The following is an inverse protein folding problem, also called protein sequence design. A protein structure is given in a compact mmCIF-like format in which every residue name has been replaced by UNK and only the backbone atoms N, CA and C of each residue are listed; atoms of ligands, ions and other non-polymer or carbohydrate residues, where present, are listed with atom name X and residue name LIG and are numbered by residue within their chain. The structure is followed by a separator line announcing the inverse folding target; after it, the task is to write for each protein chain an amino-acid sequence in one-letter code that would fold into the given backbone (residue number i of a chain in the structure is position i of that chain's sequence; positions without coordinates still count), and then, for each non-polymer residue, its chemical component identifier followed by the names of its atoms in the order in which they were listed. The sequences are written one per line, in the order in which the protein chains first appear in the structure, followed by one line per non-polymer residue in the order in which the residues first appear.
data_IF_343884675805
#
_entry.id   IF_343884675805
#
_cell.length_a   1.000
_cell.length_b   1.000
_cell.length_c   1.000
_cell.angle_alpha   90.00
_cell.angle_beta   90.00
_cell.angle_gamma   90.00
#
_symmetry.space_group_name_H-M   'P 1'
#
loop_
_entity.id
_entity.type
_entity.pdbx_description
1 polymer ?
#
# COMPACT_ATOMS: atom_id res chain seq x y z
N UNK A 1 -27.97 -32.75 74.56
CA UNK A 1 -27.93 -31.39 74.86
C UNK A 1 -28.36 -30.64 74.31
N UNK A 2 -28.76 -29.40 75.39
CA UNK A 2 -29.39 -28.24 75.37
C UNK A 2 -30.18 -27.88 73.67
N UNK A 3 -31.81 -27.90 73.78
CA UNK A 3 -32.42 -26.72 73.96
C UNK A 3 -32.77 -25.62 73.25
N UNK A 4 -33.39 -25.19 71.82
CA UNK A 4 -34.47 -24.60 72.48
C UNK A 4 -34.65 -23.36 71.63
N UNK A 5 -35.21 -22.59 70.46
CA UNK A 5 -36.81 -22.01 70.83
C UNK A 5 -36.62 -21.70 69.07
N UNK A 6 -38.43 -21.66 69.08
CA UNK A 6 -39.91 -20.98 69.56
C UNK A 6 -39.83 -19.80 69.14
N UNK A 7 -41.00 -19.36 67.72
CA UNK A 7 -42.50 -19.24 68.35
C UNK A 7 -42.18 -18.38 67.47
N UNK A 8 -43.29 -17.17 66.26
CA UNK A 8 -44.71 -16.83 66.56
C UNK A 8 -44.69 -15.81 65.14
N UNK A 9 -45.69 -16.75 64.43
CA UNK A 9 -47.60 -16.06 64.26
C UNK A 9 -47.44 -14.76 64.11
N UNK A 10 -48.73 -14.33 63.51
CA UNK A 10 -49.50 -12.85 63.09
C UNK A 10 -49.14 -12.20 61.88
N UNK A 11 -50.12 -12.10 60.48
CA UNK A 11 -51.44 -11.85 60.52
C UNK A 11 -51.76 -11.15 59.56
N UNK A 12 -52.19 -11.66 58.17
CA UNK A 12 -53.25 -10.41 57.51
C UNK A 12 -52.63 -9.06 57.18
N UNK A 13 -52.81 -8.89 55.70
CA UNK A 13 -53.82 -8.06 55.29
C UNK A 13 -54.18 -7.84 53.74
N UNK A 14 -55.51 -7.81 53.24
CA UNK A 14 -56.63 -6.93 51.95
C UNK A 14 -54.94 -6.22 51.39
N UNK A 15 -55.40 -5.87 49.78
CA UNK A 15 -56.82 -6.23 48.98
C UNK A 15 -56.56 -5.88 47.57
N UNK A 16 -57.27 -6.28 46.82
CA UNK A 16 -57.17 -5.55 45.57
C UNK A 16 -56.64 -5.58 44.23
N UNK A 17 -56.03 -6.84 43.36
CA UNK A 17 -56.99 -6.73 42.06
C UNK A 17 -56.68 -5.82 41.24
N UNK A 18 -56.17 -6.27 39.93
CA UNK A 18 -55.54 -5.31 38.75
C UNK A 18 -54.84 -7.00 37.79
N UNK A 19 -56.35 -7.38 37.29
CA UNK A 19 -55.71 -8.23 35.70
C UNK A 19 -55.59 -7.26 35.13
N UNK A 20 -54.01 -7.51 34.73
CA UNK A 20 -53.33 -7.22 33.23
C UNK A 20 -52.67 -8.24 32.85
N UNK A 21 -53.42 -8.29 31.70
CA UNK A 21 -53.22 -9.26 30.23
C UNK A 21 -51.72 -9.13 30.38
N UNK A 22 -50.43 -9.77 30.35
CA UNK A 22 -49.15 -9.70 29.38
C UNK A 22 -49.41 -10.26 28.53
N UNK A 23 -49.83 -9.56 27.53
CA UNK A 23 -49.13 -9.22 26.16
C UNK A 23 -47.63 -9.84 26.01
N UNK A 24 -47.64 -10.81 25.48
CA UNK A 24 -46.20 -11.18 25.16
C UNK A 24 -45.71 -10.26 24.33
N UNK A 25 -44.81 -9.19 24.69
CA UNK A 25 -44.25 -8.15 23.39
C UNK A 25 -42.87 -9.42 22.84
N UNK A 26 -43.46 -9.55 22.03
CA UNK A 26 -42.00 -10.11 20.31
C UNK A 26 -40.68 -8.83 20.63
N UNK A 27 -40.33 -9.66 21.41
CA UNK A 27 -39.01 -9.12 21.82
C UNK A 27 -37.68 -10.38 20.22
N UNK A 28 -38.49 -9.92 19.18
CA UNK A 28 -37.26 -10.44 18.49
C UNK A 28 -37.05 -9.70 17.37
N UNK A 29 -36.52 -8.79 16.95
CA UNK A 29 -36.19 -8.01 15.74
C UNK A 29 -35.56 -6.47 16.40
N UNK A 30 -34.90 -6.26 17.24
CA UNK A 30 -33.38 -5.52 16.94
C UNK A 30 -32.65 -6.21 16.93
N UNK A 31 -32.44 -6.66 15.84
CA UNK A 31 -31.27 -6.78 15.03
C UNK A 31 -30.22 -5.54 14.75
N UNK A 32 -29.18 -5.54 15.78
CA UNK A 32 -28.15 -5.30 16.07
C UNK A 32 -27.70 -4.68 14.52
N UNK A 33 -27.78 -3.51 13.91
CA UNK A 33 -26.84 -2.92 12.98
C UNK A 33 -25.37 -2.95 12.97
N UNK A 34 -24.89 -3.46 14.00
CA UNK A 34 -23.22 -3.52 14.34
C UNK A 34 -22.56 -4.38 13.61
N UNK A 35 -23.37 -5.68 12.84
CA UNK A 35 -22.34 -6.52 12.36
C UNK A 35 -22.50 -6.54 11.11
N UNK A 36 -23.25 -6.07 10.05
CA UNK A 36 -22.89 -5.74 8.62
C UNK A 36 -22.35 -4.92 8.23
N UNK A 37 -20.88 -4.60 8.67
CA UNK A 37 -20.10 -3.30 8.01
C UNK A 37 -18.48 -3.67 8.69
N UNK A 38 -18.51 -5.27 9.00
CA UNK A 38 -16.83 -5.17 9.65
C UNK A 38 -15.75 -5.73 8.14
N UNK A 39 -14.80 -4.81 8.55
CA UNK A 39 -13.63 -5.42 6.92
C UNK A 39 -13.41 -6.75 7.14
N UNK A 40 -12.49 -7.47 6.79
CA UNK A 40 -12.00 -7.96 7.20
C UNK A 40 -10.62 -7.88 8.08
N UNK A 41 -10.07 -8.95 9.38
CA UNK A 41 -9.33 -8.48 10.01
C UNK A 41 -7.93 -9.45 9.77
N UNK A 42 -7.10 -9.25 9.01
CA UNK A 42 -6.11 -9.99 8.94
C UNK A 42 -5.02 -10.44 9.80
N UNK A 43 -5.02 -12.06 9.90
CA UNK A 43 -4.78 -12.40 11.14
C UNK A 43 -2.99 -12.09 11.64
N UNK A 44 -2.48 -12.24 10.28
CA UNK A 44 -0.43 -11.93 10.03
C UNK A 44 -0.86 -10.66 9.51
N UNK A 45 0.01 -9.58 9.81
CA UNK A 45 -0.06 -8.06 9.16
C UNK A 45 0.74 -7.63 9.90
N UNK A 46 1.52 -6.29 9.85
CA UNK A 46 2.24 -5.83 10.33
C UNK A 46 2.71 -5.36 11.74
N UNK A 47 3.52 -5.81 12.25
CA UNK A 47 2.99 -5.68 14.09
C UNK A 47 2.82 -6.83 14.58
N UNK A 48 2.41 -8.32 13.91
CA UNK A 48 2.59 -9.22 14.70
C UNK A 48 3.89 -10.05 14.24
N UNK A 49 3.95 -11.04 15.50
CA UNK A 49 5.23 -12.10 15.64
C UNK A 49 5.45 -12.72 14.28
N UNK A 50 3.82 -13.31 14.00
CA UNK A 50 3.79 -14.28 12.37
C UNK A 50 4.20 -13.42 11.92
N UNK A 51 4.55 -12.53 11.58
CA UNK A 51 4.43 -11.33 9.99
C UNK A 51 6.12 -10.93 9.87
N UNK A 52 6.61 -11.08 11.21
CA UNK A 52 8.15 -10.58 11.25
C UNK A 52 9.27 -11.67 11.05
N UNK A 53 8.26 -13.10 11.28
CA UNK A 53 9.10 -14.43 10.76
C UNK A 53 8.58 -14.84 9.63
N UNK A 54 8.09 -14.15 8.58
CA UNK A 54 8.04 -14.17 7.61
C UNK A 54 9.52 -13.83 5.93
N UNK A 55 9.85 -14.63 5.92
CA UNK A 55 11.49 -14.64 5.41
C UNK A 55 11.38 -13.62 3.73
N UNK A 56 9.98 -13.61 2.81
CA UNK A 56 9.80 -13.48 2.03
C UNK A 56 8.54 -12.77 1.99
N UNK A 57 8.49 -11.24 0.68
CA UNK A 57 7.62 -10.55 0.11
C UNK A 57 6.33 -11.57 -0.12
N UNK A 58 6.73 -12.97 -0.72
CA UNK A 58 5.55 -13.98 -1.41
C UNK A 58 5.00 -14.27 -0.34
N UNK A 59 5.79 -14.68 1.04
CA UNK A 59 5.18 -15.00 2.21
C UNK A 59 4.13 -14.27 2.80
N UNK A 60 4.28 -12.58 2.41
CA UNK A 60 3.81 -11.85 3.22
C UNK A 60 2.50 -11.66 1.92
N UNK A 61 2.06 -11.69 0.85
CA UNK A 61 1.50 -11.71 -0.07
C UNK A 61 0.06 -13.51 0.44
N UNK A 62 0.90 -14.46 0.54
CA UNK A 62 0.40 -15.35 0.60
C UNK A 62 -0.43 -15.65 1.90
N UNK A 63 -0.06 -14.86 3.44
CA UNK A 63 -0.51 -15.06 4.62
C UNK A 63 -1.95 -13.45 4.17
N UNK A 64 -2.04 -12.75 3.72
CA UNK A 64 -2.75 -11.64 2.94
C UNK A 64 -4.14 -12.22 2.77
N UNK A 65 -3.82 -13.39 2.11
CA UNK A 65 -5.34 -13.42 0.88
C UNK A 65 -6.06 -13.93 1.95
N UNK A 66 -7.51 -13.47 1.58
CA UNK A 66 -8.99 -13.53 1.87
C UNK A 66 -9.28 -15.04 1.70
N UNK A 67 -9.93 -16.08 2.46
CA UNK A 67 -10.58 -17.35 2.47
C UNK A 67 -11.94 -17.45 1.30
N UNK A 68 -11.48 -18.26 0.22
CA UNK A 68 -12.19 -17.60 -0.75
C UNK A 68 -13.86 -17.61 -0.05
N UNK A 69 -14.42 -18.47 0.78
CA UNK A 69 -15.91 -18.59 1.47
C UNK A 69 -16.16 -16.97 1.61
N UNK A 70 -15.26 -16.47 2.46
CA UNK A 70 -15.60 -15.18 3.14
C UNK A 70 -15.90 -14.28 1.98
N UNK A 71 -14.43 -14.33 0.92
CA UNK A 71 -14.28 -13.31 -0.27
C UNK A 71 -15.76 -13.35 -0.86
N UNK A 72 -16.49 -14.61 -1.27
CA UNK A 72 -17.80 -14.66 -2.00
C UNK A 72 -19.11 -13.58 -0.97
N UNK A 73 -18.72 -14.04 0.19
CA UNK A 73 -19.75 -13.88 1.06
C UNK A 73 -20.28 -12.32 1.32
N UNK A 74 -18.92 -11.62 1.41
CA UNK A 74 -18.45 -10.09 1.82
C UNK A 74 -19.72 -9.23 0.59
N UNK A 75 -20.23 -8.23 1.13
CA UNK A 75 -21.15 -7.42 0.11
C UNK A 75 -19.80 -6.39 -0.27
N UNK A 76 -19.79 -5.32 -1.66
CA UNK A 76 -18.75 -4.68 -2.20
C UNK A 76 -18.31 -3.57 -1.42
N UNK A 77 -19.13 -2.89 -0.20
CA UNK A 77 -19.18 -2.45 0.51
C UNK A 77 -17.71 -2.99 1.87
N UNK A 78 -18.07 -3.62 2.04
CA UNK A 78 -17.09 -4.69 2.60
C UNK A 78 -15.62 -4.88 2.54
N UNK A 79 -15.97 -5.11 1.41
CA UNK A 79 -14.58 -6.13 0.34
C UNK A 79 -14.10 -4.79 0.09
N UNK A 80 -14.70 -3.16 -0.24
CA UNK A 80 -13.39 -2.54 -0.28
C UNK A 80 -12.87 -1.86 0.92
N UNK A 81 -13.52 -1.61 1.75
CA UNK A 81 -12.93 -1.58 3.69
C UNK A 81 -11.72 -2.56 3.57
N UNK A 82 -11.87 -3.98 3.02
CA UNK A 82 -11.17 -4.87 3.37
C UNK A 82 -9.69 -4.40 2.53
N UNK A 83 -9.80 -3.86 1.09
CA UNK A 83 -9.01 -3.72 0.29
C UNK A 83 -8.20 -2.88 0.98
N UNK A 84 -8.83 -1.61 1.33
CA UNK A 84 -8.26 -0.55 1.88
C UNK A 84 -7.62 -0.80 3.48
N UNK A 85 -7.79 -1.76 3.72
CA UNK A 85 -6.44 -2.27 4.85
C UNK A 85 -5.96 -3.67 4.46
N UNK A 86 -5.69 -3.30 3.27
CA UNK A 86 -5.07 -4.79 2.81
C UNK A 86 -3.23 -4.67 3.31
N UNK A 87 -2.41 -5.74 4.16
CA UNK A 87 -1.30 -5.05 4.87
C UNK A 87 -0.24 -4.23 4.15
N UNK A 88 -0.44 -4.61 2.78
CA UNK A 88 0.49 -4.27 1.49
C UNK A 88 -0.12 -3.37 0.82
N UNK A 89 -1.20 -2.74 1.15
CA UNK A 89 -1.55 -1.96 0.12
C UNK A 89 -0.60 -0.54 -0.15
N UNK A 90 0.43 -0.25 0.43
CA UNK A 90 1.76 0.67 0.18
C UNK A 90 2.20 0.29 -0.93
N UNK A 91 2.72 -1.04 -1.21
CA UNK A 91 3.62 -1.89 -2.31
C UNK A 91 3.18 -1.06 -3.49
N UNK A 92 1.59 -0.97 -3.75
CA UNK A 92 1.46 0.02 -5.03
C UNK A 92 2.27 1.49 -4.88
N UNK A 93 2.96 2.15 -4.30
CA UNK A 93 3.56 3.12 -4.43
C UNK A 93 4.92 2.85 -4.07
N UNK A 94 5.54 1.47 -4.44
CA UNK A 94 6.91 1.28 -4.28
C UNK A 94 6.85 1.35 -6.13
N UNK A 95 6.44 1.26 -6.85
CA UNK A 95 6.49 1.15 -8.36
C UNK A 95 7.01 2.51 -9.00
N UNK A 96 7.40 2.86 -10.20
CA UNK A 96 7.29 3.87 -11.21
C UNK A 96 6.38 4.63 -11.01
N UNK A 97 5.35 4.38 -11.24
CA UNK A 97 3.72 5.18 -11.21
C UNK A 97 2.66 4.45 -10.20
N UNK A 98 1.76 4.64 -9.64
CA UNK A 98 0.48 4.33 -9.07
C UNK A 98 0.20 3.11 -9.84
N UNK A 99 -0.50 3.14 -11.23
CA UNK A 99 -0.76 2.26 -12.21
C UNK A 99 -0.38 1.03 -12.06
N UNK A 100 0.95 0.99 -12.43
CA UNK A 100 1.83 -0.38 -12.41
C UNK A 100 1.66 -0.83 -11.61
N UNK A 101 1.76 -0.04 -9.72
CA UNK A 101 1.50 -0.97 -8.83
C UNK A 101 0.29 -1.26 -8.71
N UNK A 102 -0.87 -0.65 -8.87
CA UNK A 102 -1.91 -0.91 -8.63
C UNK A 102 -2.25 -2.60 -9.68
N UNK A 103 -1.44 -2.77 -10.82
CA UNK A 103 -1.54 -3.75 -11.54
C UNK A 103 -1.05 -5.15 -10.66
N UNK A 104 0.30 -4.84 -10.36
CA UNK A 104 0.90 -5.72 -9.69
C UNK A 104 0.30 -6.73 -8.57
N UNK A 105 -0.30 -5.24 -7.76
CA UNK A 105 -1.23 -5.85 -6.32
C UNK A 105 -2.90 -6.40 -6.82
N UNK A 106 -3.27 -6.25 -7.97
CA UNK A 106 -4.36 -6.85 -8.78
C UNK A 106 -3.86 -8.94 -9.22
N UNK A 107 -2.77 -9.01 -9.32
CA UNK A 107 -2.00 -10.20 -9.44
C UNK A 107 -1.43 -10.85 -7.93
N UNK A 108 -1.49 -9.83 -7.19
CA UNK A 108 -0.54 -11.04 -6.30
C UNK A 108 -2.14 -11.22 -4.68
N UNK A 109 -3.12 -10.01 -4.92
CA UNK A 109 -4.42 -10.22 -3.85
C UNK A 109 -5.40 -10.19 -4.13
N UNK A 110 -6.15 -11.46 -4.11
CA UNK A 110 -7.71 -12.41 -4.52
C UNK A 110 -8.76 -11.03 -4.07
N UNK A 111 -8.44 -10.08 -3.01
CA UNK A 111 -9.63 -9.19 -2.66
C UNK A 111 -9.81 -7.96 -3.72
N UNK A 112 -8.89 -7.51 -4.07
CA UNK A 112 -8.54 -6.12 -5.34
C UNK A 112 -9.22 -7.24 -6.45
N UNK A 113 -8.65 -8.18 -6.57
CA UNK A 113 -8.85 -8.95 -8.14
C UNK A 113 -10.59 -9.16 -7.82
N UNK A 114 -11.04 -9.79 -7.27
CA UNK A 114 -12.56 -9.68 -7.50
C UNK A 114 -13.33 -8.35 -7.08
N UNK A 115 -12.69 -7.46 -6.56
CA UNK A 115 -13.40 -6.25 -5.95
C UNK A 115 -13.50 -5.36 -7.52
N UNK A 116 -12.54 -5.90 -8.44
CA UNK A 116 -12.52 -5.40 -9.77
C UNK A 116 -13.35 -5.90 -10.73
N UNK A 117 -14.34 -6.66 -10.61
CA UNK A 117 -14.98 -8.05 -11.22
C UNK A 117 -16.19 -7.51 -10.78
N UNK A 118 -16.77 -6.69 -9.78
CA UNK A 118 -18.04 -6.30 -9.81
C UNK A 118 -18.29 -5.46 -9.91
N UNK A 119 -19.76 -5.60 -10.21
CA UNK A 119 -20.83 -4.98 -11.48
C UNK A 119 -21.51 -3.60 -10.26
N UNK A 120 -21.41 -3.70 -9.17
CA UNK A 120 -21.41 -2.21 -8.33
C UNK A 120 -20.22 -2.03 -7.58
N UNK A 121 -19.48 -2.40 -7.92
CA UNK A 121 -17.83 -1.58 -7.40
C UNK A 121 -17.72 -0.16 -7.24
N UNK A 122 -17.98 0.35 -9.05
CA UNK A 122 -17.83 1.49 -8.94
C UNK A 122 -18.59 2.70 -8.17
N UNK A 123 -19.70 2.22 -7.99
CA UNK A 123 -20.84 2.99 -7.53
C UNK A 123 -20.78 2.97 -5.77
N UNK A 124 -20.24 1.76 -5.35
CA UNK A 124 -19.91 1.64 -3.83
C UNK A 124 -18.84 2.57 -3.19
N UNK A 125 -17.40 2.28 -4.32
CA UNK A 125 -16.34 3.17 -4.21
C UNK A 125 -16.17 4.06 -4.31
N UNK A 126 -17.42 4.81 -5.20
CA UNK A 126 -17.38 6.86 -5.52
C UNK A 126 -18.19 6.69 -4.17
N UNK A 127 -19.22 6.14 -3.55
CA UNK A 127 -20.08 6.37 -2.22
C UNK A 127 -19.07 6.54 -1.35
N UNK A 128 -18.09 5.40 -1.17
CA UNK A 128 -17.12 5.84 -0.05
C UNK A 128 -16.04 6.96 -0.18
N UNK A 129 -15.43 6.99 -1.54
CA UNK A 129 -14.45 8.18 -1.80
C UNK A 129 -15.32 9.80 -1.28
N UNK A 130 -16.55 9.92 -1.92
CA UNK A 130 -17.43 11.00 -1.26
C UNK A 130 -17.19 11.51 -0.02
N UNK A 131 -16.96 10.62 0.92
CA UNK A 131 -17.03 10.53 2.36
C UNK A 131 -15.61 10.47 3.19
N UNK A 132 -14.75 10.85 2.22
CA UNK A 132 -13.30 10.89 2.56
C UNK A 132 -12.53 12.94 2.09
N UNK A 133 -13.52 13.42 3.08
CA UNK A 133 -12.94 14.81 3.21
C UNK A 133 -11.22 14.87 3.46
N UNK A 134 -11.09 15.73 2.12
CA UNK A 134 -9.81 16.52 2.62
C UNK A 134 -9.36 17.53 3.81
N UNK A 135 -10.11 18.27 3.78
CA UNK A 135 -10.21 19.13 5.53
C UNK A 135 -9.36 17.94 6.94
N UNK A 136 -10.32 16.82 6.72
CA UNK A 136 -9.58 16.15 7.94
C UNK A 136 -8.29 16.43 8.21
N UNK A 137 -7.22 16.90 7.46
CA UNK A 137 -5.93 16.52 7.56
C UNK A 137 -5.94 17.93 8.83
N UNK A 138 -6.69 18.72 8.64
CA UNK A 138 -6.31 20.17 9.56
C UNK A 138 -6.64 19.42 10.72
N UNK A 139 -7.23 18.32 11.51
CA UNK A 139 -8.20 17.87 12.76
C UNK A 139 -6.77 16.49 13.22
N UNK A 140 -6.02 16.25 11.57
CA UNK A 140 -4.77 15.49 12.68
C UNK A 140 -3.34 15.98 12.82
N UNK A 141 -3.14 15.28 13.69
CA UNK A 141 -2.17 15.82 14.96
C UNK A 141 -0.72 15.36 14.75
N UNK A 142 -0.69 14.48 13.60
CA UNK A 142 0.98 14.39 13.63
C UNK A 142 0.61 14.07 11.67
N UNK A 143 2.39 14.57 11.27
CA UNK A 143 2.83 13.98 10.15
C UNK A 143 2.86 12.88 9.61
N UNK A 144 2.77 11.81 10.07
CA UNK A 144 2.45 10.39 9.92
C UNK A 144 0.80 9.98 9.76
N UNK A 145 0.15 10.91 10.54
CA UNK A 145 -1.48 10.70 10.56
C UNK A 145 -1.69 10.66 9.32
N UNK A 146 -0.82 12.60 8.83
CA UNK A 146 -1.69 13.25 7.64
C UNK A 146 -0.52 12.52 6.68
N UNK A 147 0.20 11.84 6.77
CA UNK A 147 0.71 11.18 5.32
C UNK A 147 -0.42 9.90 5.32
N UNK A 148 -0.65 9.07 5.84
CA UNK A 148 -1.44 7.52 5.92
C UNK A 148 -2.66 8.16 5.53
N UNK A 149 -3.34 9.06 6.14
CA UNK A 149 -4.65 9.68 5.14
C UNK A 149 -4.47 9.89 3.56
N UNK A 150 -3.47 10.57 3.28
CA UNK A 150 -2.84 11.48 1.97
C UNK A 150 -2.64 10.10 1.30
N UNK A 151 -2.22 8.94 1.93
CA UNK A 151 -1.96 7.51 0.94
C UNK A 151 -3.11 7.23 0.77
N UNK A 152 -3.71 6.83 1.75
CA UNK A 152 -5.11 5.68 1.75
C UNK A 152 -6.18 6.80 1.12
N UNK A 153 -6.44 7.87 0.60
CA UNK A 153 -6.90 8.29 -0.46
C UNK A 153 -6.87 8.70 -1.36
N UNK A 154 -5.38 8.12 -1.88
CA UNK A 154 -4.45 8.06 -3.26
C UNK A 154 -4.29 6.56 -3.25
N UNK A 155 -4.63 5.51 -2.58
CA UNK A 155 -5.36 4.05 -2.82
C UNK A 155 -6.63 4.23 -3.60
N UNK A 156 -7.48 4.81 -3.06
CA UNK A 156 -8.76 4.29 -3.78
C UNK A 156 -9.16 5.37 -4.89
N UNK A 157 -8.49 6.58 -4.76
CA UNK A 157 -8.42 7.45 -6.30
C UNK A 157 -7.46 6.30 -7.40
N UNK A 158 -6.76 5.87 -7.25
CA UNK A 158 -6.27 4.80 -7.71
C UNK A 158 -6.73 4.11 -8.52
N UNK A 159 -7.66 3.06 -7.45
CA UNK A 159 -8.52 1.85 -7.64
C UNK A 159 -9.70 2.60 -8.52
N UNK A 160 -10.47 3.44 -8.05
CA UNK A 160 -11.10 4.45 -9.18
C UNK A 160 -10.73 4.63 -10.33
N UNK A 161 -9.94 4.93 -10.57
CA UNK A 161 -9.08 4.98 -11.77
C UNK A 161 -8.90 4.22 -13.22
N UNK A 162 -9.60 3.00 -12.27
CA UNK A 162 -9.14 1.74 -13.25
C UNK A 162 -10.22 1.22 -14.05
N UNK A 163 -9.96 0.84 -15.43
CA UNK A 163 -10.90 0.82 -17.10
C UNK A 163 -11.74 0.19 -16.07
N UNK A 164 -11.74 -0.97 -15.67
CA UNK A 164 -12.46 -1.76 -15.10
C UNK A 164 -14.16 -1.04 -14.16
N UNK A 165 -13.29 -0.40 -13.07
CA UNK A 165 -14.33 0.65 -12.01
C UNK A 165 -15.25 1.49 -13.16
N UNK A 166 -14.80 2.49 -13.86
CA UNK A 166 -14.78 3.35 -14.85
C UNK A 166 -16.11 2.75 -15.77
N UNK A 167 -15.96 1.70 -16.09
CA UNK A 167 -16.71 1.19 -16.77
C UNK A 167 -18.00 0.20 -16.17
N UNK A 168 -18.16 -0.03 -14.92
CA UNK A 168 -19.07 -0.19 -13.99
C UNK A 168 -19.77 1.11 -13.34
N UNK A 169 -19.48 2.43 -13.74
CA UNK A 169 -20.06 3.69 -14.05
C UNK A 169 -21.31 3.77 -14.56
N UNK A 170 -22.41 4.13 -14.31
CA UNK A 170 -23.26 4.77 -15.50
C UNK A 170 -22.74 6.33 -15.55
N UNK A 171 -23.38 7.09 -16.84
CA UNK A 171 -23.43 8.79 -16.71
C UNK A 171 -23.29 9.59 -15.58
N UNK A 172 -24.66 9.60 -14.79
CA UNK A 172 -24.84 10.55 -13.56
C UNK A 172 -23.41 9.74 -12.94
N UNK A 173 -23.11 8.75 -12.52
CA UNK A 173 -22.32 8.14 -11.45
C UNK A 173 -20.79 8.65 -11.67
N UNK A 174 -20.28 8.44 -12.83
CA UNK A 174 -18.99 9.14 -13.76
C UNK A 174 -19.15 10.70 -13.56
N UNK A 175 -20.24 11.47 -13.76
CA UNK A 175 -19.97 12.89 -13.39
C UNK A 175 -19.82 13.15 -12.17
N UNK A 176 -20.45 12.11 -11.55
CA UNK A 176 -20.26 12.27 -9.63
C UNK A 176 -18.88 12.31 -9.21
N UNK A 177 -18.33 11.40 -9.70
CA UNK A 177 -16.59 11.12 -10.03
C UNK A 177 -15.92 12.24 -10.61
N UNK A 178 -15.95 12.79 -11.45
CA UNK A 178 -15.13 13.86 -11.95
C UNK A 178 -15.27 14.85 -11.13
N UNK A 179 -16.29 15.14 -10.42
CA UNK A 179 -17.04 16.56 -9.76
C UNK A 179 -16.18 16.51 -8.62
N UNK A 180 -16.22 15.41 -7.86
CA UNK A 180 -15.66 14.74 -6.54
C UNK A 180 -13.92 14.66 -6.77
N UNK A 181 -14.00 14.47 -7.85
CA UNK A 181 -12.22 14.98 -8.22
C UNK A 181 -11.99 15.52 -8.47
N UNK A 182 -12.74 16.40 -8.93
CA UNK A 182 -12.09 18.05 -9.08
C UNK A 182 -11.99 18.48 -7.84
N UNK A 183 -12.97 18.29 -7.47
CA UNK A 183 -13.09 19.66 -5.89
C UNK A 183 -11.95 18.91 -5.05
N UNK A 184 -11.45 17.83 -4.90
CA UNK A 184 -10.24 17.20 -4.04
C UNK A 184 -9.13 17.29 -4.66
N UNK A 185 -9.07 17.44 -6.02
CA UNK A 185 -7.92 17.90 -6.60
C UNK A 185 -7.22 19.65 -6.13
N UNK A 186 -8.49 20.46 -6.72
CA UNK A 186 -8.50 21.59 -6.09
C UNK A 186 -7.66 22.29 -4.74
N UNK A 187 -8.77 21.02 -3.78
CA UNK A 187 -8.40 21.32 -2.32
C UNK A 187 -6.75 20.70 -1.52
N UNK A 188 -6.36 19.59 -2.43
CA UNK A 188 -5.03 18.96 -2.20
C UNK A 188 -4.15 20.24 -2.83
N UNK A 189 -4.36 20.75 -4.11
CA UNK A 189 -3.52 21.80 -4.23
C UNK A 189 -2.93 22.89 -3.35
N UNK A 190 -4.48 23.23 -2.41
CA UNK A 190 -3.76 24.13 -1.64
C UNK A 190 -3.27 23.72 -0.23
N UNK A 191 -3.06 22.54 -0.38
CA UNK A 191 -2.41 21.58 0.97
C UNK A 191 -1.05 20.64 -0.05
N UNK A 192 -0.29 21.28 -0.70
CA UNK A 192 0.98 20.33 -1.15
C UNK A 192 1.70 20.03 -0.47
N UNK A 193 1.55 20.47 0.96
CA UNK A 193 2.44 20.40 1.83
C UNK A 193 2.15 19.16 2.72
N UNK A 194 1.14 18.62 2.68
CA UNK A 194 0.80 17.36 2.86
C UNK A 194 0.69 16.70 1.42
N UNK A 195 0.27 16.62 0.31
CA UNK A 195 -0.51 16.00 -0.79
C UNK A 195 0.60 15.81 -1.54
N UNK A 196 1.59 16.58 -1.28
CA UNK A 196 2.43 16.82 -2.42
C UNK A 196 2.76 15.72 -3.99
N UNK A 197 2.99 14.46 -3.57
CA UNK A 197 3.18 13.41 -4.26
C UNK A 197 1.71 12.74 -4.57
N UNK A 198 0.56 12.73 -3.32
CA UNK A 198 -0.65 12.56 -3.80
C UNK A 198 -1.49 13.20 -4.18
N UNK A 199 -1.06 14.88 -5.17
CA UNK A 199 -2.15 15.70 -5.29
C UNK A 199 -2.65 14.64 -6.54
N UNK A 200 -1.63 13.87 -7.54
CA UNK A 200 -1.60 13.85 -8.87
C UNK A 200 -2.32 12.69 -9.07
N UNK A 201 -3.00 11.76 -7.69
CA UNK A 201 -3.78 10.53 -8.14
C UNK A 201 -5.56 11.03 -8.36
N UNK A 202 -5.81 12.40 -7.64
CA UNK A 202 -6.91 13.00 -7.94
C UNK A 202 -7.13 13.13 -9.60
N UNK A 203 -5.78 13.87 -10.34
CA UNK A 203 -5.66 14.01 -11.52
C UNK A 203 -6.27 12.98 -12.70
N UNK A 204 -5.32 11.59 -12.17
CA UNK A 204 -5.28 10.27 -12.90
C UNK A 204 -7.24 10.27 -12.99
N UNK A 205 -8.00 10.34 -11.74
CA UNK A 205 -9.51 10.05 -11.82
C UNK A 205 -10.61 10.77 -12.84
N UNK A 206 -9.85 12.33 -12.94
CA UNK A 206 -10.36 13.34 -14.40
C UNK A 206 -9.90 13.11 -15.13
N UNK A 207 -8.95 12.57 -15.34
CA UNK A 207 -8.16 12.16 -16.26
C UNK A 207 -7.92 14.08 -17.63
N UNK A 208 -7.35 14.90 -16.39
CA UNK A 208 -7.23 16.11 -16.53
C UNK A 208 -5.24 15.98 -16.45
N UNK A 209 -5.04 16.82 -17.70
CA UNK A 209 -3.59 16.75 -17.59
C UNK A 209 -3.07 16.90 -16.38
N UNK A 210 -2.20 16.37 -15.72
CA UNK A 210 -1.39 15.96 -14.89
C UNK A 210 -0.74 17.05 -14.42
N UNK A 211 -0.96 18.33 -12.86
CA UNK A 211 -0.03 18.92 -12.58
C UNK A 211 1.27 18.93 -13.11
N UNK A 212 1.94 19.92 -14.20
CA UNK A 212 2.99 19.94 -14.12
C UNK A 212 4.03 19.41 -13.40
N UNK A 213 4.85 18.58 -13.13
CA UNK A 213 5.72 18.26 -12.39
C UNK A 213 6.50 18.92 -13.30
N UNK A 214 7.51 19.78 -12.58
CA UNK A 214 8.96 20.51 -13.37
C UNK A 214 9.67 19.60 -13.08
N UNK A 215 10.16 18.69 -14.04
CA UNK A 215 11.37 17.80 -14.11
C UNK A 215 11.65 17.78 -15.60
N UNK A 216 12.55 18.40 -15.95
CA UNK A 216 13.53 18.42 -16.67
C UNK A 216 14.23 16.70 -17.47
N UNK A 217 14.49 16.46 -18.50
CA UNK A 217 15.90 15.75 -19.32
C UNK A 217 17.17 16.14 -19.08
N UNK A 218 17.68 15.04 -18.68
CA UNK A 218 19.04 15.25 -18.59
C UNK A 218 19.63 13.61 -19.42
N UNK A 219 20.91 13.51 -18.79
CA UNK A 219 22.01 12.05 -19.17
C UNK A 219 23.22 12.02 -18.20
N UNK A 220 23.02 10.92 -18.21
CA UNK A 220 24.05 10.12 -17.32
C UNK A 220 24.64 9.26 -18.28
N UNK A 221 25.85 8.91 -18.44
CA UNK A 221 27.00 8.16 -19.14
C UNK A 221 27.06 6.65 -18.42
N UNK A 222 27.25 5.65 -19.41
CA UNK A 222 27.94 4.24 -18.67
C UNK A 222 29.07 4.55 -19.33
N UNK A 223 30.12 3.76 -18.17
CA UNK A 223 31.62 3.49 -18.12
C UNK A 223 32.21 3.62 -20.06
N UNK A 224 31.26 2.90 -20.53
CA UNK A 224 31.80 2.69 -22.59
C UNK A 224 30.95 4.60 -22.97
N UNK A 225 30.27 5.29 -22.05
CA UNK A 225 29.87 6.35 -22.78
C UNK A 225 28.86 6.46 -23.56
N UNK A 226 28.10 5.62 -23.13
CA UNK A 226 26.70 5.53 -24.12
C UNK A 226 25.93 6.36 -22.83
N UNK A 227 24.97 7.28 -23.97
CA UNK A 227 24.39 8.08 -22.99
C UNK A 227 22.91 7.63 -22.43
N UNK A 228 22.87 7.64 -20.88
CA UNK A 228 21.15 7.09 -20.66
C UNK A 228 20.34 8.43 -20.24
N UNK A 229 18.82 8.53 -20.61
CA UNK A 229 18.15 9.29 -20.11
C UNK A 229 17.97 9.33 -19.09
N UNK A 230 17.57 10.39 -18.10
CA UNK A 230 17.18 10.39 -16.84
C UNK A 230 16.19 11.82 -16.90
N UNK A 231 15.50 11.94 -15.66
CA UNK A 231 14.87 13.30 -15.10
C UNK A 231 15.68 13.89 -13.97
N UNK A 232 15.58 15.20 -14.07
CA UNK A 232 16.62 15.59 -13.14
C UNK A 232 15.15 16.71 -12.43
N UNK A 233 15.68 17.74 -11.58
CA UNK A 233 15.02 18.55 -11.12
C UNK A 233 13.86 17.89 -10.47
N UNK A 234 13.18 17.07 -10.12
CA UNK A 234 12.24 16.76 -9.15
C UNK A 234 12.36 17.14 -8.01
N UNK A 235 10.96 17.64 -7.66
CA UNK A 235 10.73 18.30 -6.27
C UNK A 235 10.70 17.27 -5.46
N UNK A 236 10.98 17.05 -4.30
CA UNK A 236 11.24 16.40 -2.88
C UNK A 236 9.84 15.98 -2.74
N UNK A 237 9.33 14.79 -1.91
CA UNK A 237 8.32 14.83 -1.30
C UNK A 237 7.58 15.61 -0.29
N UNK A 238 6.36 15.77 0.20
CA UNK A 238 6.44 16.46 1.53
C UNK A 238 6.28 15.36 2.35
N UNK A 239 6.69 16.53 3.70
CA UNK A 239 7.55 15.66 4.84
C UNK A 239 6.06 14.59 5.54
N UNK A 240 5.20 14.91 5.63
CA UNK A 240 4.03 13.74 5.81
C UNK A 240 4.29 12.68 5.16
N UNK A 241 4.23 12.59 3.92
CA UNK A 241 4.52 11.33 2.44
C UNK A 241 5.89 10.95 2.84
N UNK A 242 7.12 11.42 3.19
CA UNK A 242 8.07 10.77 3.34
C UNK A 242 8.13 9.95 4.77
N UNK A 243 7.36 10.82 6.26
CA UNK A 243 7.50 10.01 7.01
C UNK A 243 6.73 8.73 6.80
N UNK A 244 5.03 8.93 6.11
CA UNK A 244 4.15 7.73 6.16
C UNK A 244 5.13 6.32 5.31
N UNK A 245 5.60 6.99 4.35
CA UNK A 245 6.38 5.58 3.34
C UNK A 245 7.39 5.31 3.84
N UNK A 246 8.21 5.85 5.11
CA UNK A 246 9.37 5.38 5.49
C UNK A 246 8.73 4.39 7.27
N UNK A 247 7.69 5.02 7.45
CA UNK A 247 7.05 3.63 8.83
C UNK A 247 6.46 2.59 8.00
N UNK A 248 5.52 2.69 6.83
CA UNK A 248 4.97 1.58 5.85
C UNK A 248 6.06 0.49 5.41
N UNK A 249 7.30 1.20 5.38
CA UNK A 249 8.59 0.14 4.70
C UNK A 249 8.66 -0.19 6.37
N UNK A 250 9.23 -0.07 7.25
CA UNK A 250 10.12 0.13 8.70
C UNK A 250 8.78 -1.40 9.37
N UNK A 251 7.46 -1.36 9.02
CA UNK A 251 6.39 -2.34 9.72
C UNK A 251 6.07 -3.12 9.14
N UNK A 252 6.85 -3.13 7.77
CA UNK A 252 5.79 -3.85 6.64
C UNK A 252 7.12 -5.17 6.42
N UNK A 253 8.31 -4.53 6.22
CA UNK A 253 9.54 -4.74 5.92
C UNK A 253 10.67 -5.15 7.11
N UNK A 254 10.29 -6.01 8.81
CA UNK A 254 10.87 -5.69 9.67
C UNK A 254 12.18 -6.31 9.73
N UNK A 255 12.77 -7.46 9.12
CA UNK A 255 14.06 -8.24 8.40
C UNK A 255 14.97 -7.17 8.02
N UNK A 256 14.41 -5.79 6.97
CA UNK A 256 15.09 -4.78 6.38
C UNK A 256 15.55 -3.92 6.58
N UNK A 257 17.08 -3.00 6.63
CA UNK A 257 17.41 -1.72 7.52
C UNK A 257 16.89 -0.77 6.76
N UNK A 258 16.27 0.57 6.99
CA UNK A 258 16.39 1.89 6.29
C UNK A 258 17.93 2.52 6.20
N UNK A 259 18.44 2.76 5.10
CA UNK A 259 19.69 3.03 5.28
C UNK A 259 19.79 4.67 4.93
N UNK A 260 18.17 5.41 4.09
CA UNK A 260 18.12 6.21 3.56
C UNK A 260 16.81 6.74 3.80
N UNK A 261 16.56 7.55 4.14
CA UNK A 261 14.92 8.10 4.02
C UNK A 261 14.31 7.94 2.29
N UNK A 262 12.89 7.98 2.04
CA UNK A 262 12.39 7.90 1.00
C UNK A 262 12.79 9.33 0.28
N UNK A 263 12.44 9.28 -0.84
CA UNK A 263 12.92 10.85 -1.73
C UNK A 263 12.38 10.29 -3.30
N UNK A 264 11.97 11.51 -3.98
CA UNK A 264 11.70 11.39 -4.95
C UNK A 264 13.14 11.80 -6.35
N UNK A 265 14.33 12.23 -5.55
CA UNK A 265 15.22 12.78 -6.29
C UNK A 265 16.37 11.42 -7.08
N UNK A 266 16.24 10.09 -6.94
CA UNK A 266 16.08 8.80 -7.36
C UNK A 266 15.63 7.79 -7.14
N UNK A 267 15.60 7.19 -8.09
CA UNK A 267 15.08 5.50 -7.79
C UNK A 267 16.44 4.28 -8.00
N UNK A 268 16.03 3.09 -7.91
CA UNK A 268 16.62 1.58 -7.53
C UNK A 268 17.96 1.31 -8.67
N UNK A 269 17.00 2.13 -10.11
CA UNK A 269 18.30 1.78 -11.34
C UNK A 269 19.27 3.30 -11.06
N UNK A 270 19.00 4.61 -10.49
CA UNK A 270 20.04 5.37 -10.94
C UNK A 270 20.96 4.62 -9.34
N UNK A 271 19.92 4.58 -8.69
CA UNK A 271 21.04 4.37 -7.50
C UNK A 271 22.32 3.38 -8.01
N UNK A 272 21.67 2.20 -8.21
CA UNK A 272 22.31 0.84 -8.95
C UNK A 272 23.57 1.03 -9.75
N UNK A 273 22.95 1.74 -11.04
CA UNK A 273 23.87 1.75 -12.49
C UNK A 273 24.83 2.79 -12.33
N UNK A 274 24.40 4.03 -12.01
CA UNK A 274 25.04 5.38 -11.36
C UNK A 274 25.52 5.70 -10.61
N UNK A 275 25.22 5.60 -9.36
CA UNK A 275 25.42 6.36 -8.27
C UNK A 275 25.23 6.18 -6.70
N UNK A 276 25.56 5.37 -6.41
CA UNK A 276 25.17 5.00 -4.91
C UNK A 276 25.15 6.25 -3.50
N UNK A 277 25.30 7.49 -4.48
CA UNK A 277 24.96 8.36 -3.07
C UNK A 277 23.61 8.21 -2.52
N UNK A 278 23.81 8.93 -1.22
CA UNK A 278 22.21 9.33 -0.99
C UNK A 278 22.25 10.36 -1.29
N UNK A 279 22.86 11.47 -2.24
CA UNK A 279 22.86 12.89 -2.51
C UNK A 279 22.60 12.88 -3.93
N UNK A 280 22.14 11.65 -4.86
CA UNK A 280 21.90 11.58 -5.80
C UNK A 280 20.85 11.92 -6.29
N UNK A 281 20.43 13.14 -7.51
CA UNK A 281 19.46 13.99 -7.92
C UNK A 281 19.18 13.15 -9.05
N UNK A 282 19.38 11.97 -9.98
CA UNK A 282 18.77 11.54 -11.26
C UNK A 282 17.80 10.59 -10.46
N UNK A 283 16.86 10.22 -11.53
CA UNK A 283 16.27 9.00 -11.42
C UNK A 283 16.02 8.84 -12.88
N UNK A 284 16.17 7.16 -13.18
CA UNK A 284 16.62 6.70 -14.51
C UNK A 284 15.47 5.38 -14.50
N UNK A 285 14.84 5.15 -15.11
CA UNK A 285 13.51 4.73 -15.94
C UNK A 285 14.00 3.15 -16.09
N UNK A 286 15.21 3.87 -17.10
CA UNK A 286 15.81 2.68 -18.55
C UNK A 286 17.36 2.57 -18.22
N UNK A 287 17.64 1.39 -17.03
CA UNK A 287 19.05 0.88 -17.32
C UNK A 287 19.83 0.70 -18.28
N UNK A 288 18.97 0.05 -19.07
CA UNK A 288 19.13 -1.01 -20.50
C UNK A 288 20.80 -0.78 -20.93
N UNK A 289 21.21 0.69 -21.22
CA UNK A 289 22.41 0.87 -21.78
C UNK A 289 23.73 0.23 -20.55
N UNK A 290 23.64 -0.10 -19.60
CA UNK A 290 24.58 -0.60 -19.00
C UNK A 290 24.89 -2.18 -18.94
N UNK A 291 23.50 -2.58 -19.17
CA UNK A 291 23.25 -4.06 -19.60
C UNK A 291 24.05 -4.17 -20.88
N UNK A 292 23.64 -3.54 -21.89
CA UNK A 292 23.64 -4.04 -23.31
C UNK A 292 24.95 -3.23 -24.24
N UNK A 293 25.81 -2.22 -23.82
CA UNK A 293 26.96 -1.92 -24.30
C UNK A 293 28.21 -2.21 -24.29
N UNK A 294 28.36 -2.97 -23.00
CA UNK A 294 29.42 -3.71 -22.43
C UNK A 294 30.08 -3.23 -21.24
N UNK A 295 29.36 -1.91 -20.64
CA UNK A 295 29.72 -1.70 -19.53
C UNK A 295 30.30 -2.85 -18.47
N UNK A 296 28.94 -3.43 -18.35
CA UNK A 296 28.43 -4.45 -17.30
C UNK A 296 28.26 -6.14 -17.75
N UNK A 297 29.02 -6.78 -17.77
CA UNK A 297 28.96 -8.14 -17.95
C UNK A 297 27.56 -9.20 -17.28
N UNK A 298 27.02 -9.86 -17.84
CA UNK A 298 26.09 -10.84 -17.25
C UNK A 298 26.38 -12.05 -16.87
N UNK A 299 26.47 -12.34 -15.77
CA UNK A 299 27.02 -13.34 -15.17
C UNK A 299 25.74 -14.68 -14.89
N UNK A 300 25.01 -14.51 -15.22
CA UNK A 300 23.85 -15.49 -14.83
C UNK A 300 22.97 -14.82 -13.75
N UNK A 301 21.92 -15.96 -13.38
CA UNK A 301 20.77 -16.00 -12.07
C UNK A 301 21.27 -16.08 -10.82
N UNK A 302 22.14 -16.60 -10.88
CA UNK A 302 22.96 -16.34 -9.48
C UNK A 302 24.40 -16.00 -9.51
N UNK A 303 24.57 -15.54 -8.20
CA UNK A 303 25.88 -14.60 -8.07
C UNK A 303 26.98 -15.24 -8.00
N UNK A 304 27.29 -17.06 -8.40
CA UNK A 304 28.24 -17.11 -8.11
C UNK A 304 29.14 -17.64 -7.65
N UNK A 305 30.78 -17.26 -7.72
CA UNK A 305 31.89 -17.15 -6.79
C UNK A 305 31.76 -15.81 -6.08
N UNK A 306 30.84 -14.35 -6.51
CA UNK A 306 31.71 -13.35 -6.18
C UNK A 306 30.22 -12.89 -4.74
N UNK A 307 31.01 -12.68 -3.59
CA UNK A 307 30.32 -12.14 -2.52
C UNK A 307 29.86 -11.55 -2.40
N UNK A 308 30.25 -10.26 -2.72
CA UNK A 308 29.41 -9.10 -2.77
C UNK A 308 29.85 -8.17 -4.38
N UNK A 309 29.26 -6.85 -4.27
CA UNK A 309 29.91 -5.99 -5.76
C UNK A 309 28.85 -6.26 -7.07
N UNK A 310 27.76 -7.31 -7.37
CA UNK A 310 27.85 -7.26 -8.27
C UNK A 310 26.18 -6.24 -8.19
N UNK A 311 25.65 -5.83 -9.65
CA UNK A 311 24.71 -5.48 -9.99
C UNK A 311 23.32 -6.31 -10.25
N UNK A 312 22.71 -6.13 -9.23
CA UNK A 312 21.19 -7.09 -9.46
C UNK A 312 20.41 -6.47 -10.19
N UNK A 313 19.83 -6.57 -10.82
CA UNK A 313 17.93 -6.93 -12.27
C UNK A 313 17.07 -7.27 -12.03
N UNK A 314 15.92 -6.91 -11.69
CA UNK A 314 15.09 -7.47 -11.28
C UNK A 314 14.24 -7.00 -12.82
N UNK A 315 14.24 -8.08 -14.05
CA UNK A 315 13.37 -7.85 -15.21
C UNK A 315 12.29 -6.60 -15.38
N UNK A 316 13.18 -5.58 -15.70
CA UNK A 316 11.88 -4.57 -16.00
C UNK A 316 11.72 -3.64 -14.89
N UNK A 317 11.31 -3.95 -13.55
CA UNK A 317 11.23 -3.42 -12.82
C UNK A 317 12.02 -3.13 -11.61
N UNK A 318 13.04 -3.56 -10.94
CA UNK A 318 14.16 -3.05 -10.05
C UNK A 318 15.40 -3.38 -10.05
N UNK A 319 16.54 -2.67 -9.39
CA UNK A 319 17.67 -2.81 -9.17
C UNK A 319 18.51 -2.74 -7.66
N UNK A 320 19.57 -3.28 -7.53
CA UNK A 320 20.05 -3.11 -6.38
C UNK A 320 21.57 -3.47 -6.50
N UNK A 321 22.67 -3.42 -5.44
CA UNK A 321 23.82 -3.83 -5.42
C UNK A 321 23.79 -4.63 -4.46
N UNK A 322 24.47 -6.15 -4.90
CA UNK A 322 24.92 -7.11 -3.55
C UNK A 322 26.09 -6.60 -2.72
N UNK A 323 25.48 -7.22 -1.37
CA UNK A 323 26.29 -6.03 -0.23
C UNK A 323 27.08 -7.58 0.09
N UNK A 324 26.53 -8.92 0.47
CA UNK A 324 26.92 -9.87 1.29
C UNK A 324 26.02 -11.10 0.60
N UNK A 325 26.22 -12.64 0.67
CA UNK A 325 25.79 -13.72 0.49
C UNK A 325 26.65 -14.42 1.17
N UNK A 326 25.30 -15.74 1.92
CA UNK A 326 25.90 -16.69 2.37
C UNK A 326 25.67 -18.09 1.47
N UNK A 327 24.24 -18.09 1.15
CA UNK A 327 24.38 -19.27 -0.45
C UNK A 327 24.24 -18.72 -1.74
N UNK A 328 23.74 -19.54 -2.74
CA UNK A 328 23.10 -18.84 -3.71
C UNK A 328 21.65 -18.64 -4.21
N UNK A 329 21.06 -18.87 -2.44
CA UNK A 329 19.30 -18.53 -2.85
C UNK A 329 19.34 -17.04 -2.30
N UNK A 330 18.29 -16.34 -2.53
CA UNK A 330 17.59 -15.08 -3.14
C UNK A 330 17.61 -14.70 -1.36
N UNK A 331 17.26 -15.67 -0.77
CA UNK A 331 17.01 -15.12 0.81
C UNK A 331 18.05 -15.27 1.43
N UNK A 332 18.91 -15.81 0.70
CA UNK A 332 20.25 -15.60 1.44
C UNK A 332 21.21 -14.59 0.81
N UNK A 333 21.00 -13.48 0.05
CA UNK A 333 21.42 -12.67 -0.56
C UNK A 333 20.87 -11.47 0.18
N UNK A 334 21.76 -10.92 0.70
CA UNK A 334 21.39 -9.25 1.06
C UNK A 334 21.88 -8.01 0.12
N UNK A 335 20.81 -7.53 -0.27
CA UNK A 335 21.74 -6.17 -1.25
C UNK A 335 20.89 -4.95 -0.90
N UNK A 336 21.99 -3.97 -1.30
CA UNK A 336 21.58 -2.86 -1.28
C UNK A 336 20.55 -1.97 -2.43
N UNK A 337 19.06 -1.01 -2.15
CA UNK A 337 18.54 -0.51 -3.31
C UNK A 337 17.13 0.19 -2.65
N UNK A 338 17.03 1.83 -3.32
CA UNK A 338 15.36 2.30 -3.07
C UNK A 338 14.41 1.53 -3.73
N UNK A 339 13.69 1.70 -3.00
CA UNK A 339 12.66 0.66 -3.90
C UNK A 339 11.63 2.02 -4.36
N UNK A 340 11.75 2.09 -5.51
CA UNK A 340 11.17 3.40 -6.40
C UNK A 340 11.30 4.96 -5.65
N UNK A 341 10.18 5.19 -4.73
CA UNK A 341 9.99 6.64 -3.92
C UNK A 341 10.55 6.23 -2.65
N UNK A 342 10.31 4.73 -2.36
CA UNK A 342 10.45 4.73 -0.96
C UNK A 342 11.57 4.63 -0.35
N UNK A 343 12.50 4.51 0.67
CA UNK A 343 13.92 4.60 1.10
C UNK A 343 14.61 3.91 0.44
N UNK A 344 16.26 4.23 0.76
CA UNK A 344 17.13 3.30 0.63
C UNK A 344 16.87 2.31 1.62
N UNK A 345 17.38 1.11 1.16
CA UNK A 345 16.94 -0.07 2.21
C UNK A 345 17.95 -1.23 1.77
N UNK A 346 18.55 -1.69 2.88
CA UNK A 346 19.43 -3.06 3.05
C UNK A 346 18.47 -4.18 3.57
N UNK A 347 18.62 -5.33 2.34
CA UNK A 347 17.18 -6.45 2.37
C UNK A 347 18.06 -7.39 1.79
N UNK A 348 16.67 -8.32 2.50
CA UNK A 348 17.31 -9.68 1.67
C UNK A 348 16.98 -9.90 -0.02
N UNK A 349 16.96 -10.26 -0.75
CA UNK A 349 16.91 -9.97 -2.03
C UNK A 349 15.83 -10.56 -2.57
N UNK A 350 14.90 -11.37 -1.75
CA UNK A 350 13.29 -11.37 -1.73
C UNK A 350 12.22 -11.26 -0.81
N UNK A 351 13.05 -10.07 -0.31
CA UNK A 351 12.17 -9.56 0.92
C UNK A 351 12.04 -7.68 0.91
N UNK A 352 11.05 -7.68 -0.22
CA UNK A 352 11.19 -6.39 -0.98
C UNK A 352 9.78 -6.57 -1.97
N UNK A 353 9.08 -5.00 -2.66
CA UNK A 353 8.14 -5.10 -2.72
C UNK A 353 7.83 -5.96 -4.17
N UNK A 354 9.10 -6.32 -4.93
CA UNK A 354 8.95 -6.57 -6.14
C UNK A 354 9.50 -7.90 -6.40
N UNK A 355 8.79 -8.45 -7.42
CA UNK A 355 8.74 -10.19 -7.67
C UNK A 355 10.49 -10.59 -8.15
N UNK A 356 10.85 -11.47 -6.91
CA UNK A 356 11.80 -12.01 -7.22
C UNK A 356 12.52 -13.15 -7.53
N UNK A 357 11.64 -13.91 -8.31
CA UNK A 357 11.48 -14.87 -9.19
C UNK A 357 12.29 -14.90 -10.01
N UNK A 358 13.11 -14.30 -10.61
CA UNK A 358 14.23 -14.24 -11.59
C UNK A 358 14.93 -13.02 -11.16
N UNK A 359 16.26 -13.37 -10.63
CA UNK A 359 17.08 -12.09 -10.34
C UNK A 359 18.32 -12.53 -11.53
N UNK A 360 18.84 -11.22 -12.20
CA UNK A 360 19.81 -11.26 -13.22
C UNK A 360 21.17 -10.58 -12.53
N UNK A 361 22.29 -11.23 -12.54
CA UNK A 361 23.56 -10.49 -11.65
C UNK A 361 24.49 -10.25 -13.40
N UNK A 362 25.02 -9.11 -12.37
CA UNK A 362 26.02 -8.16 -13.72
C UNK A 362 27.53 -7.17 -12.93
N UNK A 363 28.26 -8.04 -13.64
CA UNK A 363 29.52 -7.58 -12.94
C UNK A 363 30.05 -6.55 -13.69
N UNK A 364 30.86 -5.91 -13.32
CA UNK A 364 31.65 -4.78 -14.53
C UNK A 364 33.30 -5.14 -14.46
#
# INVERSE_FOLDING_TARGET
MKKLLALLMILTIFSSAGINAMASSDKSLEKNDKNILVSYDYPVKSGTDEWKALDSHDEKVKVCQIPEKLLQEMTTTVLIKTVLNYPLYGDMFAYDNPTMGLEALINQFNGLNELLNRDDAGKELLAIYKKMDTSKIDNLKTDLEKGDYAFKLAVLETILSHDSIIKSLNKNQLEQLRNESTKKFDEKQLKKEVFGYTLNTSSMVTQRTAVTVMWSMGYVYTPNYTAVAVYVDLPEFSIPEIISMNNYTAMTFPNAVRLANSSNKYNCHSYAWYSASTANTRWMDYPDAYMADGSYTYIGTTPGTYTSGLKMYYPGLHSGIMVSKTSQSYSNITCESKWGPYPLMRHKANDCPYDSSTIKFYRR
#
